data_IF_869535148924
#
_entry.id   IF_869535148924
#
_cell.length_a   1.000
_cell.length_b   1.000
_cell.length_c   1.000
_cell.angle_alpha   90.00
_cell.angle_beta   90.00
_cell.angle_gamma   90.00
#
_symmetry.space_group_name_H-M   'P 1'
#
loop_
_entity.id
_entity.type
_entity.pdbx_description
1 polymer ?
#
# COMPACT_ATOMS: atom_id res chain seq x y z
N UNK A 1 -15.59 -14.61 3.38
CA UNK A 1 -14.67 -13.92 3.46
C UNK A 1 -13.58 -14.87 2.66
N UNK A 2 -12.16 -14.34 1.69
CA UNK A 2 -11.30 -14.80 1.92
C UNK A 2 -10.90 -15.06 3.05
N UNK A 3 -10.18 -16.81 3.20
CA UNK A 3 -9.15 -16.86 4.00
C UNK A 3 -8.10 -16.31 3.65
N UNK A 4 -7.56 -15.70 2.69
CA UNK A 4 -6.48 -15.32 2.16
C UNK A 4 -6.07 -14.18 2.76
N UNK A 5 -4.48 -14.31 3.57
CA UNK A 5 -4.18 -12.98 4.28
C UNK A 5 -3.49 -12.17 3.80
N UNK A 6 -3.96 -11.09 4.41
CA UNK A 6 -3.64 -9.34 3.76
C UNK A 6 -2.21 -9.51 3.27
N UNK A 7 -1.77 -9.16 1.93
CA UNK A 7 -0.92 -8.98 0.94
C UNK A 7 -0.27 -9.74 0.52
N UNK A 8 -0.65 -11.31 0.75
CA UNK A 8 -0.41 -12.17 0.19
C UNK A 8 -0.90 -12.45 -1.67
N UNK A 9 0.19 -12.99 -2.10
CA UNK A 9 -0.29 -13.40 -3.65
C UNK A 9 -1.99 -13.94 -3.36
N UNK A 10 -2.42 -14.54 -2.76
CA UNK A 10 -4.05 -14.98 -3.40
C UNK A 10 -5.14 -13.74 -2.93
N UNK A 11 -4.68 -13.00 -1.78
CA UNK A 11 -5.22 -11.95 -1.63
C UNK A 11 -5.01 -11.10 -2.57
N UNK A 12 -3.57 -10.44 -3.61
CA UNK A 12 -4.03 -9.97 -4.80
C UNK A 12 -4.87 -9.88 -5.90
N UNK A 13 -4.71 -11.37 -5.71
CA UNK A 13 -5.51 -11.86 -7.07
C UNK A 13 -6.92 -12.16 -6.63
N UNK A 14 -7.26 -12.05 -5.33
CA UNK A 14 -9.05 -11.85 -4.96
C UNK A 14 -9.74 -11.05 -5.32
N UNK A 15 -8.51 -9.38 -5.28
CA UNK A 15 -8.79 -8.48 -5.30
C UNK A 15 -9.03 -7.70 -6.67
N UNK A 16 -8.35 -8.02 -7.27
CA UNK A 16 -8.10 -8.12 -9.21
C UNK A 16 -9.13 -7.84 -9.74
N UNK A 17 -9.79 -6.60 -10.45
CA UNK A 17 -11.10 -5.90 -11.00
C UNK A 17 -12.12 -5.74 -10.36
N UNK A 18 -11.88 -5.48 -9.10
CA UNK A 18 -12.91 -5.21 -8.07
C UNK A 18 -13.11 -3.62 -7.28
N UNK A 19 -14.23 -3.47 -7.64
CA UNK A 19 -14.31 -2.04 -7.02
C UNK A 19 -13.79 -2.43 -4.82
N UNK A 20 -12.67 -1.57 -4.97
CA UNK A 20 -12.29 -1.58 -3.54
C UNK A 20 -12.36 -0.51 -2.84
N UNK A 21 -13.41 -0.45 -1.27
CA UNK A 21 -13.34 0.24 -0.50
C UNK A 21 -12.45 1.23 -0.14
N UNK A 22 -11.07 0.78 -0.14
CA UNK A 22 -9.74 1.99 -0.10
C UNK A 22 -9.67 2.38 -1.21
N UNK A 23 -10.52 2.80 -2.94
CA UNK A 23 -10.34 3.29 -4.01
C UNK A 23 -11.17 4.03 -4.35
N UNK A 24 -12.88 3.41 -3.93
CA UNK A 24 -13.88 3.64 -4.43
C UNK A 24 -14.30 5.46 -4.67
N UNK A 25 -13.51 5.97 -4.17
CA UNK A 25 -13.50 7.91 -3.86
C UNK A 25 -12.74 8.27 -5.26
N UNK A 26 -11.44 7.46 -5.87
CA UNK A 26 -11.14 7.64 -7.45
C UNK A 26 -12.18 7.49 -8.37
N UNK A 27 -13.03 6.67 -8.05
CA UNK A 27 -14.04 6.74 -9.45
C UNK A 27 -15.23 7.78 -9.17
N UNK A 28 -15.08 8.66 -8.21
CA UNK A 28 -15.89 9.88 -8.25
C UNK A 28 -15.17 11.29 -7.93
N UNK A 29 -13.79 10.95 -8.40
CA UNK A 29 -13.02 12.34 -8.94
C UNK A 29 -12.86 12.90 -7.16
N UNK A 30 -12.72 12.41 -6.15
CA UNK A 30 -12.66 12.38 -4.87
C UNK A 30 -11.36 11.87 -4.09
N UNK A 31 -10.75 11.50 -5.15
CA UNK A 31 -9.53 11.15 -4.45
C UNK A 31 -8.27 11.74 -5.03
N UNK A 32 -7.24 12.23 -3.65
CA UNK A 32 -6.70 13.27 -4.19
C UNK A 32 -5.18 12.74 -4.72
N UNK A 33 -4.93 11.70 -5.03
CA UNK A 33 -3.70 11.20 -5.71
C UNK A 33 -3.81 10.42 -6.61
N UNK A 34 -5.12 10.21 -7.32
CA UNK A 34 -5.22 8.92 -8.32
C UNK A 34 -6.51 9.77 -8.75
N UNK A 35 -6.68 9.58 -10.43
CA UNK A 35 -7.89 9.38 -11.24
C UNK A 35 -8.38 8.34 -11.52
N UNK A 36 -9.95 8.44 -12.18
CA UNK A 36 -10.35 6.78 -12.10
C UNK A 36 -9.76 6.07 -13.81
N UNK A 37 -8.99 7.09 -14.25
CA UNK A 37 -8.16 6.18 -15.52
C UNK A 37 -6.75 5.43 -14.44
N UNK A 38 -6.60 5.89 -13.69
CA UNK A 38 -5.35 5.88 -12.74
C UNK A 38 -5.53 4.28 -12.53
N UNK A 39 -6.66 4.11 -11.33
CA UNK A 39 -7.32 2.87 -11.15
C UNK A 39 -7.89 1.98 -12.04
N UNK A 40 -8.44 2.43 -13.69
CA UNK A 40 -8.63 1.14 -14.02
C UNK A 40 -7.48 0.73 -14.62
N UNK A 41 -6.35 1.34 -15.26
CA UNK A 41 -4.99 1.13 -15.86
C UNK A 41 -4.80 0.16 -14.73
N UNK A 42 -4.58 0.32 -13.65
CA UNK A 42 -4.08 -0.94 -11.88
C UNK A 42 -5.14 -2.05 -12.17
N UNK A 43 -6.43 -2.02 -12.05
CA UNK A 43 -7.16 -3.16 -12.39
C UNK A 43 -7.09 -3.99 -13.87
N UNK A 44 -6.78 -3.02 -14.79
CA UNK A 44 -6.63 -4.42 -16.08
C UNK A 44 -5.28 -4.76 -15.94
N UNK A 45 -4.05 -4.45 -15.70
CA UNK A 45 -2.97 -5.16 -15.21
C UNK A 45 -2.83 -5.97 -14.04
N UNK A 46 -4.09 -5.68 -12.83
CA UNK A 46 -4.20 -6.97 -12.04
C UNK A 46 -4.96 -8.02 -12.36
N UNK A 47 -5.68 -7.74 -13.58
CA UNK A 47 -6.52 -9.09 -13.79
C UNK A 47 -5.27 -9.57 -15.10
N UNK A 48 -4.65 -9.12 -15.65
CA UNK A 48 -3.72 -9.42 -16.72
C UNK A 48 -2.74 -10.38 -15.88
N UNK A 49 -2.61 -10.52 -14.29
CA UNK A 49 -1.85 -11.21 -13.70
C UNK A 49 -0.65 -10.47 -14.04
N UNK A 50 -0.43 -8.99 -14.10
CA UNK A 50 0.95 -8.41 -13.87
C UNK A 50 1.20 -8.11 -12.37
N UNK A 51 2.64 -8.28 -12.07
CA UNK A 51 2.89 -7.94 -10.62
C UNK A 51 2.58 -6.35 -10.15
N UNK A 52 2.49 -6.04 -9.24
CA UNK A 52 2.05 -4.47 -8.64
C UNK A 52 3.53 -3.90 -9.28
N UNK A 53 3.47 -2.57 -9.53
CA UNK A 53 4.12 -1.77 -9.55
C UNK A 53 4.27 -0.78 -8.45
N UNK A 54 3.66 -1.50 -7.29
CA UNK A 54 3.66 -0.89 -5.83
C UNK A 54 4.96 -0.84 -4.75
N UNK A 55 5.39 0.77 -4.98
CA UNK A 55 6.99 0.93 -4.81
C UNK A 55 6.41 0.93 -3.16
N UNK A 56 7.45 0.52 -2.20
CA UNK A 56 7.41 0.57 -0.64
C UNK A 56 7.71 1.55 -0.29
N UNK A 57 7.14 2.74 -0.38
CA UNK A 57 7.48 4.57 0.10
C UNK A 57 7.50 4.20 1.66
N UNK A 58 8.45 5.24 2.53
CA UNK A 58 8.41 5.07 3.69
C UNK A 58 6.87 5.37 4.18
N UNK A 59 6.86 6.72 3.73
CA UNK A 59 4.84 6.18 4.55
C UNK A 59 4.02 5.27 4.49
N UNK A 60 4.23 4.06 3.35
CA UNK A 60 3.64 3.12 3.43
C UNK A 60 4.00 2.25 4.20
N UNK A 61 5.17 1.80 4.40
CA UNK A 61 6.00 1.34 5.28
C UNK A 61 5.39 1.72 6.68
N UNK A 62 5.77 2.68 7.01
CA UNK A 62 5.76 3.29 8.09
C UNK A 62 4.08 3.60 8.72
N UNK A 63 3.03 2.54 7.68
CA UNK A 63 1.85 2.80 8.20
C UNK A 63 1.15 1.20 8.88
N UNK A 64 2.04 0.71 7.67
CA UNK A 64 2.09 -0.79 8.29
C UNK A 64 2.64 -1.29 9.41
N UNK A 65 4.02 -0.59 9.56
CA UNK A 65 4.51 -0.78 11.35
C UNK A 65 3.95 -0.54 12.32
N UNK A 66 2.97 0.42 12.07
CA UNK A 66 2.09 0.87 13.38
C UNK A 66 1.31 0.79 13.10
N UNK A 67 -0.01 -0.06 12.76
CA UNK A 67 -1.07 -0.86 12.28
C UNK A 67 -1.66 -1.35 13.26
N UNK A 68 -0.32 -2.21 14.10
CA UNK A 68 -0.50 -3.41 14.60
C UNK A 68 -0.91 -2.81 15.98
N UNK A 69 0.24 -1.42 16.57
CA UNK A 69 0.63 -0.90 17.57
C UNK A 69 -0.72 0.01 18.16
N UNK A 70 -1.36 1.01 16.89
CA UNK A 70 -2.57 1.41 16.93
C UNK A 70 -3.97 0.37 17.18
N UNK A 71 -3.83 -0.69 16.69
CA UNK A 71 -4.95 -1.68 17.18
C UNK A 71 -4.69 -1.90 18.64
N UNK A 72 -3.65 -2.24 18.88
CA UNK A 72 -3.57 -2.92 20.38
C UNK A 72 -4.39 -1.60 20.86
N UNK A 73 -3.88 -0.39 20.85
CA UNK A 73 -3.89 1.04 21.72
C UNK A 73 -5.70 1.20 21.57
N UNK A 74 -5.87 0.70 20.78
CA UNK A 74 -7.56 0.92 20.03
C UNK A 74 -8.35 0.27 21.36
N UNK A 75 -7.95 -1.41 21.07
CA UNK A 75 -8.58 -2.21 21.72
C UNK A 75 -8.27 -2.00 23.67
N UNK A 76 -7.61 -1.26 24.20
CA UNK A 76 -7.13 -1.07 25.48
C UNK A 76 -8.24 0.22 25.47
N UNK A 77 -8.02 1.36 24.69
CA UNK A 77 -8.79 2.52 25.28
C UNK A 77 -10.42 2.26 25.11
N UNK A 78 -10.90 1.30 23.93
CA UNK A 78 -12.62 1.40 23.98
C UNK A 78 -12.91 -0.10 24.57
N UNK A 79 -12.02 -1.12 25.48
CA UNK A 79 -12.08 -1.89 25.92
C UNK A 79 -12.56 -3.36 25.47
N UNK A 80 -12.64 -3.44 23.72
CA UNK A 80 -13.03 -4.04 22.81
C UNK A 80 -12.16 -5.27 22.89
N UNK A 81 -12.27 -5.93 21.59
CA UNK A 81 -11.32 -6.70 20.99
C UNK A 81 -11.64 -6.89 19.27
N UNK A 82 -10.63 -6.50 18.33
CA UNK A 82 -10.74 -6.24 17.11
C UNK A 82 -10.01 -7.42 16.31
N UNK A 83 -10.98 -8.38 16.10
CA UNK A 83 -10.63 -9.30 14.83
C UNK A 83 -9.93 -9.28 13.65
N UNK A 84 -8.86 -9.44 13.31
CA UNK A 84 -8.52 -9.25 11.88
C UNK A 84 -9.32 -10.30 10.61
N UNK A 85 -9.88 -9.55 9.70
CA UNK A 85 -10.22 -9.91 8.59
C UNK A 85 -9.77 -9.80 7.26
N UNK A 86 -9.82 -11.00 6.05
CA UNK A 86 -9.32 -10.72 4.78
C UNK A 86 -10.02 -9.87 4.15
N UNK A 87 -9.70 -10.03 2.53
CA UNK A 87 -10.80 -9.65 1.94
C UNK A 87 -12.23 -9.81 2.29
N UNK A 88 -13.30 -9.14 2.60
CA UNK A 88 -14.78 -9.27 2.21
C UNK A 88 -15.48 -8.94 0.49
N UNK A 89 -15.76 -10.02 0.27
CA UNK A 89 -16.91 -9.47 -0.95
C UNK A 89 -17.99 -9.43 -0.96
N UNK A 90 -18.95 -8.56 -1.20
CA UNK A 90 -19.98 -7.54 -0.85
C UNK A 90 -20.93 -9.11 -1.21
N UNK A 91 -21.78 -9.50 -0.35
CA UNK A 91 -22.55 -10.72 -0.75
C UNK A 91 -23.72 -10.37 -1.44
N UNK A 92 -24.08 -9.56 -2.55
CA UNK A 92 -25.11 -9.36 -3.16
C UNK A 92 -24.31 -9.18 -4.21
N UNK A 93 -23.21 -8.32 -4.46
CA UNK A 93 -22.31 -7.63 -5.57
C UNK A 93 -21.32 -7.94 -5.76
N UNK A 94 -20.65 -8.83 -6.19
CA UNK A 94 -19.11 -9.86 -6.32
C UNK A 94 -18.25 -9.06 -6.81
N UNK A 95 -18.67 -7.87 -7.67
CA UNK A 95 -17.39 -6.70 -8.17
C UNK A 95 -17.25 -5.57 -7.23
N UNK A 96 -17.94 -6.01 -5.74
CA UNK A 96 -17.52 -4.92 -4.74
C UNK A 96 -16.90 -5.66 -3.55
N UNK A 97 -15.80 -4.80 -3.21
CA UNK A 97 -15.10 -5.47 -1.96
C UNK A 97 -14.04 -4.43 -0.97
N UNK A 98 -13.94 -4.95 0.65
CA UNK A 98 -13.36 -4.30 1.26
C UNK A 98 -12.33 -5.49 2.24
N UNK A 99 -11.57 -4.69 2.85
CA UNK A 99 -10.51 -5.51 3.75
C UNK A 99 -10.75 -4.35 4.82
N UNK A 100 -11.32 -4.48 5.94
CA UNK A 100 -11.15 -3.51 6.77
C UNK A 100 -9.91 -3.91 7.86
N UNK A 101 -9.29 -3.02 8.15
CA UNK A 101 -8.07 -3.10 9.39
C UNK A 101 -8.86 -4.26 10.82
N UNK A 102 -10.38 -4.19 10.62
CA UNK A 102 -10.26 -5.68 11.77
C UNK A 102 -11.88 -4.86 12.19
N UNK A 103 -12.74 -6.45 12.79
CA UNK A 103 -13.95 -6.64 13.35
C UNK A 103 -14.58 -6.16 14.69
N UNK A 104 -14.79 -5.97 15.31
CA UNK A 104 -15.55 -5.63 16.46
C UNK A 104 -16.80 -6.34 16.71
N UNK A 105 -16.95 -7.21 17.61
CA UNK A 105 -18.33 -8.03 17.66
C UNK A 105 -18.88 -8.26 16.63
N UNK A 106 -19.98 -8.30 15.98
CA UNK A 106 -21.10 -8.60 14.71
C UNK A 106 -21.59 -7.28 13.97
N UNK A 107 -21.59 -5.93 15.06
CA UNK A 107 -22.04 -5.22 14.21
C UNK A 107 -21.08 -3.91 13.76
N UNK A 108 -19.79 -4.06 14.37
CA UNK A 108 -18.79 -2.86 14.22
C UNK A 108 -17.67 -3.73 13.37
N UNK A 109 -16.71 -2.67 12.46
CA UNK A 109 -15.16 -2.95 11.91
C UNK A 109 -14.46 -1.53 12.32
N UNK A 110 -13.25 -1.60 12.13
CA UNK A 110 -12.44 -0.30 12.32
C UNK A 110 -11.63 -0.31 11.31
N UNK A 111 -10.94 1.04 10.83
CA UNK A 111 -10.14 1.71 10.24
C UNK A 111 -9.37 2.39 10.78
N UNK A 112 -7.72 2.23 10.22
CA UNK A 112 -6.69 2.56 11.08
C UNK A 112 -6.34 3.12 10.30
N UNK A 113 -5.21 4.24 10.68
CA UNK A 113 -4.62 5.44 9.99
C UNK A 113 -3.42 5.85 10.50
N UNK A 114 -2.07 5.32 9.96
CA UNK A 114 -0.84 5.79 11.25
C UNK A 114 -0.09 6.33 10.04
N UNK A 115 -0.32 7.74 10.08
CA UNK A 115 0.17 8.63 9.17
C UNK A 115 1.78 9.08 9.40
N UNK A 116 2.54 9.11 8.20
CA UNK A 116 4.13 9.22 8.66
C UNK A 116 4.10 10.70 9.13
N UNK A 117 4.78 10.97 10.45
CA UNK A 117 5.01 11.89 11.23
C UNK A 117 5.83 12.80 10.54
N UNK A 118 6.63 12.73 9.59
CA UNK A 118 7.37 13.57 9.03
C UNK A 118 6.23 14.57 7.99
N UNK A 119 5.26 13.94 7.41
CA UNK A 119 4.13 14.74 6.64
C UNK A 119 2.61 15.22 7.51
N UNK A 120 2.51 14.29 8.75
CA UNK A 120 2.04 14.73 9.36
C UNK A 120 1.74 14.58 10.70
N UNK A 121 1.88 15.93 11.37
CA UNK A 121 2.35 16.77 12.63
C UNK A 121 1.39 16.33 14.10
N UNK A 122 -0.25 16.55 13.43
CA UNK A 122 -1.48 15.95 14.17
C UNK A 122 -2.12 15.48 13.58
N UNK A 123 -2.74 14.32 14.64
CA UNK A 123 -4.01 13.29 13.83
C UNK A 123 -5.31 14.16 13.33
N UNK A 124 -5.98 13.80 12.59
CA UNK A 124 -6.52 14.11 11.57
C UNK A 124 -7.64 13.52 11.61
N UNK A 125 -9.51 14.63 11.53
CA UNK A 125 -10.64 13.91 11.67
C UNK A 125 -11.47 13.18 10.26
N UNK A 126 -11.71 12.02 10.40
CA UNK A 126 -12.01 11.42 8.86
C UNK A 126 -13.22 12.90 8.46
N UNK A 127 -13.72 13.18 9.30
CA UNK A 127 -14.68 14.35 8.42
C UNK A 127 -14.68 15.63 8.14
N UNK A 128 -13.29 15.65 7.99
CA UNK A 128 -12.12 16.53 7.33
C UNK A 128 -12.63 16.69 5.82
N UNK A 129 -13.06 17.81 5.15
CA UNK A 129 -13.25 17.95 3.72
C UNK A 129 -11.97 16.59 3.17
N UNK A 130 -11.01 17.90 3.49
CA UNK A 130 -9.70 16.13 2.76
C UNK A 130 -9.65 15.11 2.89
N UNK A 131 -10.18 14.63 3.80
CA UNK A 131 -9.89 13.45 4.07
C UNK A 131 -11.81 12.23 3.44
N UNK A 132 -12.29 12.94 3.01
CA UNK A 132 -13.18 12.46 2.38
C UNK A 132 -13.51 11.25 1.66
N UNK A 133 -12.38 11.00 1.04
CA UNK A 133 -11.96 9.95 0.85
C UNK A 133 -12.02 8.74 1.76
N UNK A 134 -11.09 8.70 3.17
CA UNK A 134 -11.39 8.05 4.12
C UNK A 134 -13.46 7.77 4.49
N UNK A 135 -13.52 8.27 4.64
CA UNK A 135 -15.38 8.17 4.30
C UNK A 135 -15.71 7.72 3.62
N UNK A 136 -15.85 7.96 2.68
CA UNK A 136 -15.95 6.84 1.55
C UNK A 136 -15.54 5.85 1.38
N UNK A 137 -14.54 5.55 2.08
CA UNK A 137 -13.74 3.94 2.73
C UNK A 137 -14.68 3.10 3.62
N UNK A 138 -14.63 3.74 4.44
CA UNK A 138 -15.48 3.60 5.67
C UNK A 138 -17.04 3.10 5.28
N UNK A 139 -17.51 4.26 4.67
CA UNK A 139 -18.91 4.08 4.72
C UNK A 139 -19.20 2.44 3.44
N UNK A 140 -18.30 2.52 2.36
CA UNK A 140 -18.23 1.40 2.09
C UNK A 140 -17.64 -0.14 2.36
N UNK A 141 -16.68 -0.22 3.46
CA UNK A 141 -16.83 -1.02 4.12
C UNK A 141 -18.06 -1.80 5.07
N UNK A 142 -18.57 -0.65 5.60
CA UNK A 142 -19.76 -0.75 6.26
C UNK A 142 -20.69 -1.55 5.37
N UNK A 143 -21.23 -0.66 4.05
CA UNK A 143 -22.33 -1.42 3.31
C UNK A 143 -21.30 -3.19 2.84
N UNK A 144 -19.93 -3.29 2.48
CA UNK A 144 -19.63 -4.80 2.02
C UNK A 144 -19.90 -5.29 3.83
N UNK A 145 -19.75 -5.19 4.77
CA UNK A 145 -19.67 -5.94 5.85
C UNK A 145 -20.99 -6.42 6.31
N UNK A 146 -22.37 -5.63 6.07
CA UNK A 146 -22.89 -5.47 6.58
C UNK A 146 -23.40 -5.21 8.37
N UNK A 147 -22.43 -4.10 8.55
CA UNK A 147 -22.24 -3.25 9.93
C UNK A 147 -22.94 -2.51 10.11
N UNK A 148 -23.42 -1.72 11.67
CA UNK A 148 -23.88 -0.48 11.83
C UNK A 148 -22.62 0.49 11.85
N UNK A 149 -21.75 0.21 12.38
CA UNK A 149 -20.72 1.27 12.48
C UNK A 149 -18.99 1.00 12.40
N UNK A 150 -18.29 2.05 12.29
CA UNK A 150 -16.85 1.90 12.48
C UNK A 150 -16.26 2.87 12.80
N UNK A 151 -14.73 2.58 13.66
CA UNK A 151 -14.19 3.51 14.58
C UNK A 151 -13.19 3.40 13.70
N UNK A 152 -12.74 4.93 13.32
CA UNK A 152 -11.58 5.65 13.02
C UNK A 152 -11.08 5.91 14.12
N UNK A 153 -9.01 5.65 13.56
CA UNK A 153 -8.62 6.34 14.35
C UNK A 153 -7.64 6.87 13.81
N UNK A 154 -7.09 7.89 13.94
CA UNK A 154 -5.82 8.40 13.20
C UNK A 154 -4.83 8.71 14.36
N UNK A 155 -4.15 7.43 14.23
CA UNK A 155 -3.02 7.28 15.14
C UNK A 155 -1.56 7.53 14.92
N UNK A 156 -0.67 8.63 15.76
CA UNK A 156 0.57 9.45 15.64
C UNK A 156 1.31 8.66 16.90
N UNK A 157 2.23 7.44 16.71
CA UNK A 157 3.08 7.21 17.68
C UNK A 157 3.93 8.03 18.41
N UNK A 158 3.94 8.12 20.27
CA UNK A 158 5.11 8.78 20.85
C UNK A 158 6.35 8.72 20.59
N UNK A 159 7.09 9.81 20.89
CA UNK A 159 8.39 9.83 20.34
C UNK A 159 9.35 10.74 21.51
N UNK A 160 10.09 11.13 21.54
CA UNK A 160 10.83 11.96 22.02
C UNK A 160 10.28 12.85 22.83
N UNK A 161 9.38 13.94 21.80
CA UNK A 161 8.76 15.48 22.15
C UNK A 161 7.44 15.13 22.59
N UNK A 162 6.75 14.56 21.99
CA UNK A 162 5.54 14.53 22.36
C UNK A 162 5.00 12.72 22.52
N UNK A 163 3.63 12.34 23.32
CA UNK A 163 3.02 11.50 23.82
C UNK A 163 2.30 10.83 22.67
N UNK A 164 1.64 9.74 22.77
CA UNK A 164 0.81 9.35 21.95
C UNK A 164 -0.59 10.21 21.32
N UNK A 165 -0.53 10.96 20.06
CA UNK A 165 -1.78 11.63 19.54
C UNK A 165 -2.63 11.04 18.69
N UNK A 166 -4.19 11.36 18.87
CA UNK A 166 -4.91 10.17 18.42
C UNK A 166 -6.04 11.19 18.21
N UNK A 167 -7.40 10.62 16.90
CA UNK A 167 -8.54 10.99 17.31
C UNK A 167 -8.75 10.13 17.21
N UNK A 168 -9.87 9.59 17.47
CA UNK A 168 -11.25 8.25 17.03
C UNK A 168 -12.55 8.68 17.24
N UNK A 169 -13.21 8.55 16.00
CA UNK A 169 -14.37 9.07 15.96
C UNK A 169 -15.16 7.91 15.49
N UNK A 170 -16.35 7.31 15.92
CA UNK A 170 -17.77 6.82 15.59
C UNK A 170 -18.10 7.14 14.11
N UNK A 171 -18.15 6.22 13.14
CA UNK A 171 -18.79 6.50 11.88
C UNK A 171 -20.32 5.70 11.83
N UNK A 172 -21.58 6.43 11.73
CA UNK A 172 -22.95 5.30 11.69
C UNK A 172 -22.49 5.12 10.28
N UNK A 173 -23.27 3.84 10.18
CA UNK A 173 -23.87 3.17 8.86
C UNK A 173 -24.49 4.43 7.98
N UNK A 174 -24.13 4.51 6.39
CA UNK A 174 -25.09 5.46 5.62
C UNK A 174 -25.84 4.48 4.92
N UNK A 175 -27.37 4.58 5.44
CA UNK A 175 -28.09 3.45 5.00
C UNK A 175 -28.25 3.61 3.05
N UNK A 176 -28.35 4.79 2.85
CA UNK A 176 -28.38 5.28 1.11
C UNK A 176 -26.99 5.07 0.55
N UNK A 177 -25.66 4.93 1.16
CA UNK A 177 -24.51 5.17 0.42
C UNK A 177 -24.55 4.25 -1.28
N UNK A 178 -25.22 2.67 -1.29
CA UNK A 178 -25.32 2.65 -2.69
C UNK A 178 -25.70 3.76 -3.29
N UNK A 179 -26.81 3.81 -2.89
CA UNK A 179 -28.22 4.32 -3.58
C UNK A 179 -28.55 5.85 -4.21
N UNK A 180 -27.45 6.31 -3.23
CA UNK A 180 -27.16 7.93 -3.28
C UNK A 180 -26.51 8.32 -4.44
N UNK A 181 -28.07 9.24 -5.30
CA UNK A 181 -27.55 10.06 -6.94
C UNK A 181 -26.45 10.70 -7.04
N UNK A 182 -25.41 9.86 -8.06
CA UNK A 182 -24.22 10.92 -8.30
C UNK A 182 -24.84 12.15 -9.90
N UNK A 183 -23.26 12.33 -9.77
CA UNK A 183 -23.27 13.55 -11.32
C UNK A 183 -23.73 12.13 -12.27
N UNK A 184 -23.29 12.45 -13.36
CA UNK A 184 -23.21 11.20 -14.48
C UNK A 184 -21.54 11.56 -15.16
N UNK A 185 -21.00 12.64 -15.05
CA UNK A 185 -20.13 13.76 -15.31
C UNK A 185 -19.35 12.52 -14.96
N UNK A 186 -18.99 11.36 -13.86
CA UNK A 186 -18.12 10.76 -13.05
C UNK A 186 -18.27 9.50 -14.07
N UNK A 187 -19.00 9.23 -15.08
CA UNK A 187 -19.06 7.51 -15.66
C UNK A 187 -18.25 7.97 -16.22
N UNK A 188 -17.60 6.50 -16.90
CA UNK A 188 -16.45 5.89 -17.95
C UNK A 188 -16.36 7.23 -19.10
N UNK A 189 -17.82 7.11 -19.96
CA UNK A 189 -18.03 8.08 -20.71
C UNK A 189 -19.58 9.34 -20.08
N UNK A 190 -18.68 10.42 -19.67
CA UNK A 190 -19.47 11.28 -19.39
C UNK A 190 -20.84 11.58 -19.85
N UNK A 191 -21.99 11.85 -18.92
CA UNK A 191 -23.10 12.08 -19.37
C UNK A 191 -24.06 13.39 -18.54
N UNK A 192 -24.96 13.50 -18.76
CA UNK A 192 -25.80 14.34 -18.36
C UNK A 192 -26.94 13.80 -17.15
N UNK A 193 -27.38 14.51 -15.97
CA UNK A 193 -28.48 13.68 -15.16
C UNK A 193 -27.41 13.41 -13.90
N UNK A 194 -27.96 12.30 -13.22
CA UNK A 194 -27.55 11.55 -12.54
C UNK A 194 -27.78 10.17 -12.24
N UNK A 195 -26.72 9.48 -11.61
CA UNK A 195 -26.85 7.79 -11.55
C UNK A 195 -26.61 7.40 -10.29
N UNK A 196 -27.33 6.49 -9.22
CA UNK A 196 -27.23 5.94 -7.99
C UNK A 196 -25.51 5.50 -7.99
N UNK A 197 -25.01 5.47 -6.75
CA UNK A 197 -23.79 5.23 -6.94
C UNK A 197 -23.47 3.51 -7.23
N UNK A 198 -24.28 3.05 -6.93
CA UNK A 198 -24.54 1.67 -7.12
C UNK A 198 -24.40 0.91 -8.52
N UNK A 199 -24.71 1.84 -9.35
CA UNK A 199 -24.79 1.61 -11.36
C UNK A 199 -23.65 2.20 -11.40
N UNK A 200 -22.83 3.64 -11.25
CA UNK A 200 -21.44 4.18 -11.00
C UNK A 200 -20.63 3.42 -11.23
N UNK A 201 -20.68 2.44 -10.27
CA UNK A 201 -19.65 1.51 -9.74
C UNK A 201 -19.96 0.07 -10.58
N UNK A 202 -20.84 0.18 -10.88
CA UNK A 202 -21.03 -1.16 -12.37
C UNK A 202 -20.73 -0.97 -13.61
N UNK A 203 -20.63 0.16 -13.76
CA UNK A 203 -20.45 1.11 -14.82
C UNK A 203 -18.69 1.14 -15.33
N UNK A 204 -18.45 1.70 -13.97
CA UNK A 204 -16.75 1.09 -13.95
C UNK A 204 -16.09 -0.21 -13.92
N UNK A 205 -17.06 -0.49 -13.41
CA UNK A 205 -15.89 -2.13 -13.34
C UNK A 205 -16.64 -3.02 -14.79
N UNK A 206 -17.92 -3.06 -15.31
CA UNK A 206 -17.80 -3.24 -16.80
C UNK A 206 -17.12 -2.42 -17.89
N UNK A 207 -16.46 -1.24 -17.49
CA UNK A 207 -15.10 -1.10 -18.26
C UNK A 207 -13.71 -1.70 -18.18
N UNK A 208 -13.84 -1.99 -16.75
CA UNK A 208 -12.53 -2.42 -16.55
C UNK A 208 -12.58 -3.77 -17.25
N UNK A 209 -13.72 -4.61 -17.04
CA UNK A 209 -13.18 -5.87 -17.81
C UNK A 209 -12.97 -5.44 -19.52
N UNK A 210 -13.85 -4.84 -20.08
CA UNK A 210 -14.14 -4.65 -21.29
C UNK A 210 -12.40 -3.83 -22.13
N UNK A 211 -12.07 -2.98 -20.96
CA UNK A 211 -10.52 -2.84 -21.04
C UNK A 211 -9.90 -3.72 -21.32
N UNK A 212 -9.70 -4.89 -19.90
CA UNK A 212 -9.27 -6.24 -20.08
C UNK A 212 -9.35 -7.27 -21.26
N UNK A 213 -10.31 -7.31 -21.44
CA UNK A 213 -10.80 -8.18 -22.97
C UNK A 213 -10.19 -7.69 -24.27
N UNK A 214 -10.49 -6.30 -24.50
CA UNK A 214 -9.88 -5.76 -25.29
C UNK A 214 -8.17 -5.74 -25.46
N UNK A 215 -7.47 -5.66 -24.29
CA UNK A 215 -6.43 -5.89 -24.48
C UNK A 215 -5.62 -7.30 -24.46
N UNK A 216 -6.12 -8.27 -23.82
CA UNK A 216 -6.06 -9.79 -24.50
C UNK A 216 -6.20 -9.94 -25.69
N UNK A 217 -7.31 -9.67 -26.39
CA UNK A 217 -7.36 -10.00 -27.85
C UNK A 217 -6.89 -9.39 -28.91
N UNK A 218 -6.23 -8.18 -28.32
CA UNK A 218 -4.52 -7.46 -29.02
C UNK A 218 -3.60 -8.05 -28.72
N UNK A 219 -3.32 -8.63 -27.50
CA UNK A 219 -1.76 -9.78 -27.38
C UNK A 219 -1.92 -10.95 -27.67
N UNK A 220 -3.34 -11.71 -27.91
CA UNK A 220 -3.58 -13.01 -29.08
C UNK A 220 -3.80 -13.01 -30.17
N UNK A 221 -4.15 -11.60 -30.44
CA UNK A 221 -3.66 -10.95 -32.16
C UNK A 221 -2.43 -10.98 -32.59
N UNK A 222 -2.15 -9.72 -31.76
CA UNK A 222 -0.08 -9.49 -31.75
C UNK A 222 0.59 -11.13 -31.84
N UNK A 223 0.25 -12.21 -31.10
CA UNK A 223 0.73 -13.65 -30.88
C UNK A 223 0.25 -14.41 -32.77
N UNK A 224 -0.18 -14.04 -33.08
CA UNK A 224 -1.10 -14.86 -34.15
C UNK A 224 -1.01 -14.01 -35.51
N UNK A 225 -0.55 -12.50 -35.45
CA UNK A 225 0.05 -11.82 -36.79
C UNK A 225 1.63 -12.23 -36.70
N UNK A 226 2.30 -12.61 -35.30
CA UNK A 226 3.72 -12.72 -35.33
C UNK A 226 3.96 -14.57 -36.10
N UNK A 227 3.18 -15.05 -35.73
CA UNK A 227 3.20 -16.68 -36.37
C UNK A 227 3.10 -16.77 -37.74
N UNK A 228 1.73 -15.91 -38.11
CA UNK A 228 1.42 -15.81 -39.42
C UNK A 228 2.71 -14.73 -40.28
N UNK A 229 3.02 -14.31 -39.60
CA UNK A 229 4.42 -13.74 -40.48
C UNK A 229 5.33 -14.27 -40.25
N UNK A 230 5.86 -15.12 -39.51
CA UNK A 230 6.56 -16.10 -39.32
C UNK A 230 6.99 -17.18 -40.30
N UNK A 231 5.40 -17.78 -40.67
CA UNK A 231 4.75 -18.87 -41.66
C UNK A 231 5.11 -17.93 -43.07
N UNK A 232 4.96 -16.55 -43.07
CA UNK A 232 5.72 -16.17 -44.62
C UNK A 232 6.85 -15.74 -44.89
N UNK A 233 7.71 -16.08 -44.27
CA UNK A 233 8.78 -15.92 -44.43
C UNK A 233 9.76 -17.23 -45.36
N UNK A 234 9.96 -16.42 -46.61
CA UNK A 234 10.05 -17.62 -47.62
C UNK A 234 11.42 -17.60 -48.00
N UNK A 235 12.50 -16.60 -47.57
CA UNK A 235 14.07 -16.58 -47.70
C UNK A 235 14.59 -17.04 -47.02
N UNK A 236 15.63 -17.68 -46.81
CA UNK A 236 16.94 -18.28 -46.25
C UNK A 236 17.54 -16.24 -46.08
N UNK A 237 17.67 -15.78 -46.62
CA UNK A 237 18.27 -14.37 -46.16
C UNK A 237 17.47 -13.52 -44.67
N UNK A 238 15.62 -13.68 -44.84
CA UNK A 238 15.37 -13.07 -44.05
C UNK A 238 15.53 -13.93 -42.89
N UNK A 239 15.38 -15.62 -42.80
CA UNK A 239 15.47 -16.48 -41.49
C UNK A 239 17.07 -16.14 -41.17
N UNK A 240 18.26 -15.82 -41.56
CA UNK A 240 19.34 -15.47 -41.15
C UNK A 240 19.45 -14.29 -40.62
N UNK A 241 18.88 -13.20 -41.56
CA UNK A 241 18.55 -11.41 -40.49
C UNK A 241 17.63 -11.79 -39.39
N UNK A 242 16.68 -12.81 -39.56
CA UNK A 242 16.22 -12.50 -37.96
C UNK A 242 16.74 -13.50 -36.91
N UNK A 243 17.37 -14.57 -37.14
CA UNK A 243 18.93 -15.42 -36.60
C UNK A 243 19.73 -14.00 -36.19
N UNK A 244 20.56 -13.45 -36.58
CA UNK A 244 21.17 -12.56 -36.22
C UNK A 244 20.92 -10.99 -34.95
N UNK A 245 19.62 -10.95 -35.56
CA UNK A 245 18.62 -10.04 -34.48
C UNK A 245 18.51 -11.15 -33.29
N UNK A 246 17.74 -11.98 -33.88
CA UNK A 246 17.84 -12.46 -32.06
C UNK A 246 19.09 -12.98 -31.42
N UNK A 247 20.14 -13.39 -32.17
CA UNK A 247 21.51 -13.61 -31.48
C UNK A 247 22.02 -12.48 -30.51
N UNK A 248 21.50 -11.07 -31.44
CA UNK A 248 21.70 -9.81 -30.62
C UNK A 248 20.89 -9.20 -29.52
N UNK A 249 19.63 -9.61 -29.54
CA UNK A 249 18.71 -9.50 -28.41
C UNK A 249 19.01 -10.29 -27.52
N UNK A 250 19.54 -11.71 -27.40
CA UNK A 250 20.34 -12.70 -26.43
C UNK A 250 21.51 -11.76 -25.89
N UNK A 251 22.24 -12.03 -26.45
CA UNK A 251 23.25 -10.80 -26.35
C UNK A 251 23.58 -9.61 -25.26
N UNK A 252 22.00 -8.78 -25.47
CA UNK A 252 22.46 -7.71 -24.83
C UNK A 252 21.62 -8.05 -23.60
N UNK A 253 20.69 -9.00 -23.72
CA UNK A 253 19.80 -9.75 -22.18
C UNK A 253 20.91 -10.57 -21.51
N UNK A 254 21.90 -11.07 -21.52
CA UNK A 254 22.95 -11.64 -21.12
C UNK A 254 23.81 -10.24 -20.14
N UNK A 255 24.21 -9.50 -21.29
CA UNK A 255 24.54 -8.44 -20.45
C UNK A 255 23.88 -7.44 -19.63
N UNK A 256 22.90 -7.34 -19.65
CA UNK A 256 22.11 -6.71 -18.61
C UNK A 256 22.00 -7.59 -17.18
N UNK A 257 21.52 -8.87 -17.72
CA UNK A 257 21.50 -10.04 -16.52
C UNK A 257 23.11 -10.08 -15.43
N UNK A 258 24.33 -9.69 -16.52
CA UNK A 258 25.35 -9.77 -15.50
C UNK A 258 25.93 -8.46 -15.05
N UNK A 259 25.38 -7.60 -15.87
CA UNK A 259 25.22 -6.01 -14.91
C UNK A 259 24.50 -6.18 -14.12
N UNK A 260 23.59 -6.50 -13.89
CA UNK A 260 22.48 -6.46 -12.52
C UNK A 260 23.07 -7.64 -11.25
N UNK A 261 23.41 -8.76 -12.02
CA UNK A 261 23.96 -10.02 -10.57
C UNK A 261 25.38 -8.69 -10.57
N UNK A 262 26.04 -8.57 -10.96
CA UNK A 262 27.35 -7.26 -10.46
C UNK A 262 26.70 -6.67 -9.52
N UNK A 263 25.22 -5.56 -9.97
CA UNK A 263 25.06 -4.56 -8.99
C UNK A 263 24.63 -4.76 -7.79
N UNK A 264 24.05 -5.93 -7.83
CA UNK A 264 23.75 -7.36 -6.50
C UNK A 264 24.75 -7.62 -5.56
N UNK A 265 26.14 -7.89 -6.17
CA UNK A 265 27.03 -8.36 -5.67
C UNK A 265 27.71 -7.26 -5.19
N UNK A 266 27.89 -6.00 -5.55
CA UNK A 266 28.46 -4.73 -5.06
C UNK A 266 27.76 -4.21 -4.19
N UNK A 267 26.10 -4.19 -3.99
CA UNK A 267 25.34 -3.86 -2.95
C UNK A 267 25.57 -4.41 -1.85
N UNK A 268 25.82 -6.03 -2.19
CA UNK A 268 26.13 -6.73 -0.94
C UNK A 268 26.82 -6.43 -0.02
N UNK A 269 28.42 -6.28 -0.53
CA UNK A 269 29.79 -6.20 -0.55
C UNK A 269 29.43 -4.63 -0.05
N UNK A 270 28.78 -3.18 -0.72
CA UNK A 270 28.91 -2.28 0.27
C UNK A 270 28.03 -2.38 1.65
N UNK A 271 26.81 -3.20 1.76
CA UNK A 271 26.36 -2.85 2.71
C UNK A 271 27.15 -3.94 3.94
N UNK A 272 28.09 -4.64 3.42
CA UNK A 272 28.86 -5.53 4.57
C UNK A 272 30.28 -4.98 5.26
N UNK A 273 31.01 -3.89 3.89
CA UNK A 273 31.73 -2.82 4.87
C UNK A 273 30.90 -1.54 5.43
N UNK A 274 30.01 -1.50 4.92
CA UNK A 274 29.03 -0.38 6.27
C UNK A 274 29.05 -1.13 7.39
N UNK A 275 28.87 -2.44 7.72
CA UNK A 275 28.93 -2.91 8.70
C UNK A 275 30.20 -2.96 9.43
N UNK A 276 31.16 -3.41 8.84
CA UNK A 276 32.26 -3.44 9.22
C UNK A 276 32.89 -2.14 9.91
N UNK A 277 32.72 -0.88 8.85
CA UNK A 277 32.40 0.60 9.58
C UNK A 277 31.94 0.84 10.88
N UNK A 278 31.17 0.27 10.81
CA UNK A 278 30.26 0.86 11.82
C UNK A 278 30.45 0.23 13.06
N UNK A 279 30.90 -0.91 13.09
CA UNK A 279 31.66 -2.14 14.42
C UNK A 279 33.18 -1.48 14.85
N UNK A 280 33.80 -0.93 13.50
CA UNK A 280 35.45 -0.86 13.99
C UNK A 280 35.38 1.29 14.44
N UNK A 281 34.55 2.18 13.98
CA UNK A 281 34.64 3.15 14.45
C UNK A 281 33.65 3.84 15.02
N UNK A 282 33.82 5.30 15.62
CA UNK A 282 32.86 5.60 16.05
C UNK A 282 32.96 7.26 15.48
N UNK A 283 31.54 7.89 15.10
CA UNK A 283 31.64 9.32 14.35
C UNK A 283 31.84 9.35 13.66
N UNK A 284 33.53 9.99 12.97
CA UNK A 284 32.79 9.95 11.45
C UNK A 284 34.39 9.77 10.67
N UNK A 285 35.10 9.23 9.89
CA UNK A 285 36.07 9.04 9.04
C UNK A 285 36.12 9.69 7.74
N UNK A 286 37.00 9.93 7.74
CA UNK A 286 37.28 10.82 5.84
C UNK A 286 38.72 10.26 5.58
N UNK A 287 38.72 10.22 4.49
CA UNK A 287 39.83 10.22 3.66
C UNK A 287 40.16 11.10 2.71
N UNK A 288 40.02 12.69 2.78
CA UNK A 288 39.82 13.42 2.23
C UNK A 288 39.23 13.86 0.86
N UNK A 289 38.69 12.85 0.50
CA UNK A 289 37.72 12.33 -0.48
C UNK A 289 35.50 12.32 -0.44
N UNK A 290 36.43 11.77 0.70
CA UNK A 290 34.97 10.81 1.34
C UNK A 290 34.53 10.79 2.71
N UNK A 291 33.32 11.44 3.42
CA UNK A 291 33.53 11.61 4.67
C UNK A 291 32.48 10.24 5.07
N UNK A 292 32.51 9.52 5.83
CA UNK A 292 31.25 8.49 6.54
C UNK A 292 31.33 9.25 7.80
N UNK A 293 30.00 9.41 8.25
CA UNK A 293 29.04 9.89 9.58
C UNK A 293 28.55 8.27 10.00
N UNK A 294 29.00 8.10 11.21
CA UNK A 294 28.16 6.93 11.51
C UNK A 294 27.54 7.26 12.97
N UNK A 295 26.53 7.50 12.68
CA UNK A 295 24.92 7.89 13.55
C UNK A 295 24.43 6.83 13.95
N UNK A 296 24.63 6.34 15.13
CA UNK A 296 23.95 5.60 16.14
C UNK A 296 22.40 6.05 16.11
N UNK A 297 21.66 5.71 15.91
CA UNK A 297 19.80 5.34 16.48
C UNK A 297 19.47 4.77 17.29
N UNK A 298 18.95 5.73 17.92
CA UNK A 298 18.18 5.04 19.46
C UNK A 298 17.35 4.21 18.99
N UNK A 299 17.40 2.54 19.27
CA UNK A 299 16.19 1.44 18.88
C UNK A 299 15.50 2.25 19.52
N UNK A 300 13.80 1.81 17.94
CA UNK A 300 12.43 2.13 18.15
C UNK A 300 11.92 1.55 19.75
N UNK A 301 11.06 1.47 20.12
CA UNK A 301 10.55 1.27 21.64
C UNK A 301 9.36 0.02 20.65
N UNK A 302 9.04 -0.99 21.49
CA UNK A 302 8.05 -1.75 21.05
C UNK A 302 6.75 -1.69 21.91
N UNK A 303 6.15 -0.64 21.45
CA UNK A 303 5.24 0.00 22.39
C UNK A 303 4.09 -1.19 22.45
N UNK A 304 3.66 -2.29 21.58
CA UNK A 304 3.33 -3.45 21.95
C UNK A 304 3.41 -4.23 23.47
N UNK A 305 4.27 -4.42 23.47
CA UNK A 305 5.04 -5.22 24.33
C UNK A 305 5.21 -4.15 25.71
N UNK A 306 5.24 -2.71 25.84
CA UNK A 306 5.14 -1.94 26.96
C UNK A 306 3.93 -1.70 26.68
N UNK A 307 2.71 -2.15 25.87
CA UNK A 307 0.96 -2.05 26.52
C UNK A 307 0.76 -3.23 27.41
N UNK A 308 0.69 -4.39 27.01
CA UNK A 308 1.11 -5.73 27.46
C UNK A 308 1.51 -5.47 28.73
N UNK A 309 2.30 -4.97 29.26
CA UNK A 309 3.23 -5.32 30.51
C UNK A 309 2.64 -3.99 31.34
N UNK A 310 2.46 -2.95 30.88
CA UNK A 310 2.39 -1.48 31.14
C UNK A 310 0.73 -1.70 31.90
N UNK A 311 0.30 -2.16 31.66
CA UNK A 311 -1.02 -2.60 31.75
C UNK A 311 -2.29 -1.10 31.02
N UNK A 312 -1.83 -0.86 29.60
CA UNK A 312 -2.48 0.26 29.00
C UNK A 312 -2.23 1.47 29.24
N UNK A 313 -2.95 2.35 28.27
CA UNK A 313 -2.38 3.76 27.88
C UNK A 313 -1.99 4.65 29.00
N UNK A 314 -3.08 5.01 30.02
CA UNK A 314 -2.70 5.22 31.57
C UNK A 314 -1.24 5.51 32.49
N UNK A 315 -1.07 4.09 32.24
CA UNK A 315 0.40 3.20 32.86
C UNK A 315 1.35 4.00 32.16
N UNK A 316 1.30 3.89 30.47
CA UNK A 316 1.95 3.95 29.45
C UNK A 316 2.82 5.43 29.61
N UNK A 317 1.48 6.32 29.59
CA UNK A 317 1.47 7.91 29.84
C UNK A 317 2.21 8.26 30.82
N UNK A 318 1.94 7.60 32.21
CA UNK A 318 2.26 8.12 33.34
C UNK A 318 4.53 7.75 33.85
N UNK A 319 4.18 6.44 33.10
CA UNK A 319 5.88 6.14 32.96
C UNK A 319 6.71 5.88 31.81
N UNK A 320 7.02 6.95 31.29
CA UNK A 320 7.50 7.59 30.24
C UNK A 320 9.22 7.06 30.30
N UNK A 321 9.70 7.16 31.90
CA UNK A 321 10.84 6.35 31.95
C UNK A 321 10.94 5.02 31.64
N UNK A 322 10.02 4.42 31.71
CA UNK A 322 9.98 2.61 31.92
C UNK A 322 10.33 2.13 30.36
N UNK A 323 9.46 2.93 29.21
CA UNK A 323 9.44 2.78 28.16
C UNK A 323 10.78 2.33 27.72
N UNK A 324 12.13 3.41 27.81
CA UNK A 324 13.34 2.60 27.39
C UNK A 324 13.55 1.29 27.71
N UNK A 325 12.86 0.80 28.84
CA UNK A 325 13.11 -1.01 28.83
C UNK A 325 12.89 -2.16 27.68
N UNK A 326 11.32 -1.09 27.22
CA UNK A 326 11.18 -1.82 25.82
C UNK A 326 11.72 -1.70 24.34
N UNK A 327 12.86 -1.01 24.33
CA UNK A 327 13.55 -0.71 23.13
C UNK A 327 14.01 -1.93 22.59
N UNK A 328 13.87 -2.28 21.15
CA UNK A 328 14.27 -3.22 20.69
C UNK A 328 15.75 -3.46 20.80
N UNK A 329 16.48 -4.41 20.90
CA UNK A 329 18.04 -4.86 21.59
C UNK A 329 18.89 -4.95 20.54
N UNK A 330 18.41 -4.06 19.09
CA UNK A 330 18.72 -4.25 17.82
C UNK A 330 18.91 -2.40 17.66
N UNK A 331 19.73 -1.80 17.97
CA UNK A 331 19.93 -0.10 17.70
C UNK A 331 20.38 -0.73 15.96
N UNK A 332 19.72 -0.09 15.37
CA UNK A 332 20.36 0.28 13.86
C UNK A 332 21.49 1.41 13.46
N UNK A 333 22.86 1.12 13.54
CA UNK A 333 23.58 2.39 13.29
C UNK A 333 23.62 3.07 11.66
N UNK A 334 23.24 4.17 11.01
CA UNK A 334 23.23 4.29 10.33
C UNK A 334 24.11 5.16 9.73
N UNK A 335 24.72 4.80 8.58
CA UNK A 335 25.99 5.38 7.85
C UNK A 335 25.65 6.34 6.72
N UNK A 336 25.70 7.12 6.63
CA UNK A 336 26.12 8.37 5.77
C UNK A 336 27.35 8.86 5.12
N UNK A 337 27.30 8.65 3.69
CA UNK A 337 28.36 8.77 2.83
C UNK A 337 28.27 9.97 2.07
N UNK A 338 29.37 10.84 2.11
CA UNK A 338 29.38 12.15 1.50
C UNK A 338 30.25 12.16 0.37
N UNK A 339 30.59 12.06 -1.07
CA UNK A 339 31.45 12.31 -1.89
C UNK A 339 31.67 13.76 -2.37
N UNK A 340 32.63 14.83 -2.30
CA UNK A 340 33.29 15.69 -2.31
C UNK A 340 34.37 16.13 -2.04
N UNK A 341 35.22 17.07 -2.40
CA UNK A 341 35.43 18.03 -1.87
C UNK A 341 35.64 18.67 -0.42
N UNK A 342 35.66 18.28 0.66
CA UNK A 342 36.07 18.14 1.88
C UNK A 342 37.02 19.03 2.13
N UNK A 343 36.52 20.45 2.37
CA UNK A 343 37.29 21.13 3.11
C UNK A 343 37.54 21.19 4.53
#
# INVERSE_FOLDING_TARGET
VSLAVQGSPEWHLARAGKIKASVCAALEGKHPYMKPQDLVRQEVRALAGAESEFVMVPAVAHGQMMEDVARVFLEKLQDYRVEETGLVVHPKYDFIAASPDGLVGLDGCVEIKCPYPKYTKEPYSIFSPKRSMYLMQVYMQMEVLDVDWCDFICYLAPNETHKPQYTLERVERKEDFLTEKLSRKYLPQPEKGTISRLDLYQEWHRHIQSQHDHEDTRQEHVKTVVKDDFETITTDDDLNHLSQVQSRINNIKSRIIDELDAIDVLSKTSEQLKKIIAEKYEGSVSNGSTLIKIINKTPPIDYRQAFEFLGGEEAVLEKDEQLDSFRRTTGSRQISIQHGDIQ
#
